data_IF_087084873431
#
_entry.id   IF_087084873431
#
_cell.length_a   1.000
_cell.length_b   1.000
_cell.length_c   1.000
_cell.angle_alpha   90.00
_cell.angle_beta   90.00
_cell.angle_gamma   90.00
#
_symmetry.space_group_name_H-M   'P 1'
#
loop_
_entity.id
_entity.type
_entity.pdbx_description
1 polymer ?
#
# COMPACT_ATOMS: atom_id res chain seq x y z
N UNK A 1 16.57 31.73 -9.76
CA UNK A 1 15.63 30.63 -10.27
C UNK A 1 15.75 29.76 -9.09
N UNK A 2 14.67 29.28 -8.57
CA UNK A 2 14.87 28.62 -7.23
C UNK A 2 14.73 27.18 -7.79
N UNK A 3 15.56 26.57 -7.13
CA UNK A 3 16.36 24.90 -7.52
C UNK A 3 14.83 24.34 -7.49
N UNK A 4 14.12 23.09 -8.71
CA UNK A 4 13.52 22.04 -8.49
C UNK A 4 13.22 21.33 -6.84
N UNK A 5 12.48 20.73 -6.27
CA UNK A 5 12.55 20.38 -5.28
C UNK A 5 13.30 19.40 -5.20
N UNK A 6 13.30 18.56 -6.61
CA UNK A 6 14.10 17.20 -6.66
C UNK A 6 15.54 17.21 -6.98
N UNK A 7 16.00 18.55 -7.53
CA UNK A 7 17.32 19.00 -7.66
C UNK A 7 17.89 19.46 -6.03
N UNK A 8 17.22 19.88 -4.90
CA UNK A 8 17.40 19.90 -3.61
C UNK A 8 17.67 18.48 -3.34
N UNK A 9 17.20 17.87 -3.33
CA UNK A 9 16.96 16.72 -2.62
C UNK A 9 18.28 15.96 -3.07
N UNK A 10 18.47 16.12 -4.73
CA UNK A 10 19.82 15.22 -4.87
C UNK A 10 20.90 15.71 -4.50
N UNK A 11 21.00 17.51 -4.21
CA UNK A 11 22.32 17.92 -3.64
C UNK A 11 22.36 17.86 -2.27
N UNK A 12 20.75 17.65 -1.39
CA UNK A 12 21.07 17.31 0.27
C UNK A 12 21.78 16.00 -0.14
N UNK A 13 21.11 14.82 -0.81
CA UNK A 13 22.00 13.57 -0.78
C UNK A 13 23.28 13.59 -0.76
N UNK A 14 23.83 14.07 -2.34
CA UNK A 14 24.92 14.18 -2.28
C UNK A 14 26.11 14.85 -0.99
N UNK A 15 25.86 15.49 -0.22
CA UNK A 15 26.15 15.58 0.99
C UNK A 15 27.19 14.21 2.18
N UNK A 16 25.98 13.39 2.00
CA UNK A 16 26.71 11.88 2.44
C UNK A 16 27.39 10.83 1.44
N UNK A 17 28.07 11.57 -0.04
CA UNK A 17 28.51 10.62 -0.66
C UNK A 17 29.99 10.46 -0.18
N UNK A 18 30.76 11.18 0.54
CA UNK A 18 32.08 11.29 0.95
C UNK A 18 32.07 10.72 2.49
N UNK A 19 31.22 10.75 3.08
CA UNK A 19 30.67 10.57 5.05
C UNK A 19 31.20 9.10 4.74
N UNK A 20 32.41 8.76 5.71
CA UNK A 20 32.01 7.26 5.90
C UNK A 20 30.88 6.44 6.90
N UNK A 21 30.61 6.09 6.40
CA UNK A 21 29.61 4.91 6.97
C UNK A 21 30.49 3.48 6.89
N UNK A 22 30.56 2.41 8.40
CA UNK A 22 30.73 1.01 8.34
C UNK A 22 29.40 0.20 7.03
N UNK A 23 30.72 -0.52 6.16
CA UNK A 23 29.87 -1.57 5.47
C UNK A 23 28.46 -2.34 5.74
N UNK A 24 28.59 -2.61 6.83
CA UNK A 24 27.46 -3.72 7.98
C UNK A 24 26.15 -2.80 7.49
N UNK A 25 25.82 -1.32 7.79
CA UNK A 25 24.76 -0.60 7.61
C UNK A 25 24.73 -0.31 5.82
N UNK A 26 25.91 -0.03 5.36
CA UNK A 26 25.81 -0.04 3.84
C UNK A 26 24.99 -0.99 3.43
N UNK A 27 25.23 -2.29 3.77
CA UNK A 27 24.69 -3.44 3.30
C UNK A 27 23.00 -3.51 3.69
N UNK A 28 22.33 -2.90 4.64
CA UNK A 28 21.21 -3.04 4.96
C UNK A 28 20.31 -2.28 3.77
N UNK A 29 20.84 -1.29 3.23
CA UNK A 29 20.29 -0.15 2.43
C UNK A 29 20.39 -0.57 0.95
N UNK A 30 21.15 -1.13 0.74
CA UNK A 30 21.35 -1.89 -0.92
C UNK A 30 20.50 -2.03 -1.74
N UNK A 31 18.81 -2.23 -1.16
CA UNK A 31 17.49 -1.75 -2.16
C UNK A 31 17.36 -0.17 -1.83
N UNK A 32 17.56 0.54 -1.41
CA UNK A 32 17.42 1.87 -1.42
C UNK A 32 18.20 2.64 -2.28
N UNK A 33 17.83 2.42 -3.46
CA UNK A 33 19.13 3.06 -4.26
C UNK A 33 19.82 4.47 -4.01
N UNK A 34 18.92 5.42 -3.80
CA UNK A 34 18.83 7.01 -4.09
C UNK A 34 19.19 7.40 -2.24
N UNK A 35 18.78 6.81 -1.11
CA UNK A 35 18.71 7.02 -0.03
C UNK A 35 19.74 6.32 0.58
N UNK A 36 20.56 5.47 -0.21
CA UNK A 36 20.69 4.26 1.19
C UNK A 36 22.29 4.88 1.92
N UNK A 37 22.65 5.43 0.83
CA UNK A 37 23.80 6.22 1.78
C UNK A 37 23.60 6.82 2.90
N UNK A 38 22.63 8.15 3.02
CA UNK A 38 21.66 8.76 4.29
C UNK A 38 21.37 8.15 5.15
N UNK A 39 20.25 6.44 4.98
CA UNK A 39 19.79 5.79 5.74
C UNK A 39 21.01 5.45 6.45
N UNK A 40 21.91 4.69 5.79
CA UNK A 40 22.99 3.98 6.36
C UNK A 40 24.01 4.51 7.46
N UNK A 41 23.91 6.13 6.97
CA UNK A 41 24.61 6.94 8.02
C UNK A 41 23.92 7.36 9.30
N UNK A 42 22.16 7.77 8.98
CA UNK A 42 21.51 8.33 10.32
C UNK A 42 21.39 6.92 10.97
N UNK A 43 21.64 5.63 10.66
CA UNK A 43 21.28 4.24 11.11
C UNK A 43 22.27 4.20 12.22
N UNK A 44 23.84 4.33 11.65
CA UNK A 44 25.09 4.12 12.52
C UNK A 44 25.02 4.88 13.48
N UNK A 45 25.12 6.76 13.27
CA UNK A 45 24.62 7.74 13.91
C UNK A 45 23.98 7.52 15.62
N UNK A 46 22.26 6.94 15.07
CA UNK A 46 21.40 6.61 16.23
C UNK A 46 22.35 5.69 16.99
N UNK A 47 22.34 4.50 16.22
CA UNK A 47 23.09 3.16 17.01
C UNK A 47 23.91 3.75 17.81
N UNK A 48 24.91 4.10 17.37
CA UNK A 48 25.80 4.78 18.38
C UNK A 48 25.75 5.67 19.29
N UNK A 49 24.27 6.53 19.22
CA UNK A 49 23.68 7.94 20.56
C UNK A 49 23.19 6.41 21.40
N UNK A 50 22.24 5.96 20.73
CA UNK A 50 21.29 5.14 21.59
C UNK A 50 22.14 4.13 22.39
N UNK A 51 22.81 3.31 22.13
CA UNK A 51 24.00 2.26 23.12
C UNK A 51 24.16 3.47 23.69
N UNK A 52 25.16 4.55 23.71
CA UNK A 52 26.15 5.64 24.94
C UNK A 52 25.08 5.46 25.48
N UNK A 53 23.27 6.33 25.03
CA UNK A 53 22.42 6.81 26.03
C UNK A 53 22.21 5.55 26.84
N UNK A 54 21.57 4.23 26.36
CA UNK A 54 21.06 3.22 27.77
C UNK A 54 22.60 2.88 28.28
N UNK A 55 23.65 2.75 28.17
CA UNK A 55 24.97 2.61 29.02
C UNK A 55 24.66 3.82 30.27
N UNK A 56 24.09 4.96 29.79
CA UNK A 56 23.79 6.46 31.02
C UNK A 56 22.73 6.10 31.69
N UNK A 57 21.88 5.35 31.17
CA UNK A 57 20.55 5.23 31.76
C UNK A 57 19.49 4.14 31.84
N UNK A 58 20.40 3.32 32.81
CA UNK A 58 20.41 1.41 32.50
C UNK A 58 19.28 1.37 33.13
N UNK A 59 18.30 0.08 32.66
CA UNK A 59 17.22 -0.19 33.41
C UNK A 59 15.68 1.58 33.42
N UNK A 60 16.41 2.69 33.12
CA UNK A 60 14.93 3.60 32.72
C UNK A 60 14.87 4.39 33.92
N UNK A 61 16.18 4.60 34.83
CA UNK A 61 16.15 4.81 35.96
C UNK A 61 16.64 6.78 35.99
N UNK A 62 16.58 7.22 34.63
CA UNK A 62 17.46 8.49 34.58
C UNK A 62 18.84 8.54 34.52
N UNK A 63 19.54 9.99 34.16
CA UNK A 63 20.69 9.43 33.92
C UNK A 63 21.29 11.12 33.43
N UNK A 64 22.65 10.70 32.66
CA UNK A 64 22.89 12.17 32.84
C UNK A 64 24.04 11.93 31.28
N UNK A 65 23.28 12.04 30.21
CA UNK A 65 24.27 12.30 28.34
C UNK A 65 25.07 13.58 28.69
N UNK A 66 26.04 13.15 28.65
CA UNK A 66 27.67 13.88 28.18
C UNK A 66 27.35 14.81 26.86
N UNK A 67 27.99 16.35 27.28
CA UNK A 67 27.85 17.64 26.53
C UNK A 67 28.16 17.03 25.18
N UNK A 68 29.41 16.70 24.53
CA UNK A 68 29.60 16.25 23.24
C UNK A 68 28.69 15.17 22.61
N UNK A 69 28.44 14.03 23.47
CA UNK A 69 27.26 13.52 22.62
C UNK A 69 25.87 13.78 22.44
N UNK A 70 25.45 14.94 23.14
CA UNK A 70 24.15 15.64 23.39
C UNK A 70 24.17 17.19 21.96
N UNK A 71 25.08 16.94 21.74
CA UNK A 71 25.76 17.82 20.78
C UNK A 71 25.70 17.02 19.30
N UNK A 72 26.28 16.21 19.63
CA UNK A 72 26.16 15.05 18.08
C UNK A 72 24.43 14.41 17.92
N UNK A 73 24.14 14.03 18.99
CA UNK A 73 22.58 13.58 18.97
C UNK A 73 21.82 14.80 18.55
N UNK A 74 21.55 16.05 18.72
CA UNK A 74 20.83 16.95 18.40
C UNK A 74 21.30 17.10 16.85
N UNK A 75 22.47 17.53 16.53
CA UNK A 75 23.19 17.18 14.81
C UNK A 75 22.56 16.23 13.94
N UNK A 76 22.45 15.01 14.38
CA UNK A 76 21.44 14.25 14.12
C UNK A 76 20.00 14.31 13.93
N UNK A 77 19.74 14.47 14.80
CA UNK A 77 18.04 14.96 15.07
C UNK A 77 17.87 16.25 13.75
N UNK A 78 18.90 17.29 13.64
CA UNK A 78 18.50 18.24 12.65
C UNK A 78 19.07 17.57 11.21
N UNK A 79 20.18 17.03 10.67
CA UNK A 79 20.13 16.23 9.85
C UNK A 79 18.98 15.48 9.01
N UNK A 80 18.12 14.80 10.28
CA UNK A 80 17.07 13.56 9.71
C UNK A 80 15.64 14.54 9.96
N UNK A 81 15.68 15.49 10.57
CA UNK A 81 14.68 16.89 10.04
C UNK A 81 14.79 17.56 8.74
N UNK A 82 15.66 17.38 8.56
CA UNK A 82 15.93 18.38 7.00
C UNK A 82 15.84 17.24 6.27
N UNK A 83 16.23 15.99 5.84
CA UNK A 83 16.50 15.13 5.49
C UNK A 83 14.53 14.63 5.10
N UNK A 84 14.02 14.66 6.07
CA UNK A 84 12.25 14.83 6.49
C UNK A 84 11.63 15.93 5.58
N UNK A 85 11.94 16.78 5.90
CA UNK A 85 11.36 18.45 5.26
C UNK A 85 11.63 18.27 3.63
N UNK A 86 12.71 17.91 3.34
CA UNK A 86 13.63 17.97 1.84
C UNK A 86 12.75 16.82 0.86
N UNK A 87 12.66 15.50 1.57
CA UNK A 87 12.40 14.21 1.00
C UNK A 87 10.74 14.69 0.59
N UNK A 88 9.91 15.05 2.15
CA UNK A 88 8.64 15.68 1.79
C UNK A 88 7.93 16.81 0.57
N UNK A 89 8.61 17.69 0.52
CA UNK A 89 8.59 18.31 -0.79
C UNK A 89 9.09 18.06 -2.10
N UNK A 90 10.14 17.11 -2.19
CA UNK A 90 10.20 16.14 -3.20
C UNK A 90 8.82 14.90 -3.31
N UNK A 91 8.18 15.10 -2.97
CA UNK A 91 6.79 14.10 -2.71
C UNK A 91 6.81 12.46 -2.25
N UNK A 92 8.68 12.63 -1.52
CA UNK A 92 9.21 11.40 -0.66
C UNK A 92 8.22 11.61 0.47
N UNK A 93 8.13 10.17 1.55
CA UNK A 93 7.75 10.13 2.42
C UNK A 93 8.61 8.64 3.07
N UNK A 94 9.45 9.37 4.25
CA UNK A 94 10.72 8.67 4.78
C UNK A 94 9.59 7.79 6.11
N UNK A 95 9.60 7.00 6.53
CA UNK A 95 9.34 5.66 7.46
C UNK A 95 10.26 5.53 8.06
N UNK A 96 10.42 5.61 9.75
CA UNK A 96 10.79 5.23 10.78
C UNK A 96 10.77 3.99 11.47
N UNK A 97 11.23 3.09 11.93
CA UNK A 97 11.11 2.09 12.68
C UNK A 97 10.62 3.03 14.01
N UNK A 98 8.79 2.71 14.49
CA UNK A 98 8.33 2.97 15.79
C UNK A 98 9.17 3.57 16.90
N UNK A 99 9.71 2.46 17.23
CA UNK A 99 10.84 2.30 18.52
C UNK A 99 11.61 3.55 17.90
N UNK A 100 12.58 3.71 17.25
CA UNK A 100 13.50 4.70 17.12
C UNK A 100 12.69 6.19 16.57
N UNK A 101 11.81 6.31 16.11
CA UNK A 101 10.73 7.62 16.03
C UNK A 101 10.48 8.33 17.25
N UNK A 102 10.28 7.28 18.42
CA UNK A 102 9.43 7.11 19.92
C UNK A 102 10.69 8.28 20.85
N UNK A 103 12.04 7.66 20.50
CA UNK A 103 13.11 8.13 21.21
C UNK A 103 13.69 9.43 20.67
N UNK A 104 13.64 9.36 18.98
CA UNK A 104 14.07 10.87 18.20
C UNK A 104 12.86 11.22 19.00
N UNK A 105 11.66 11.29 18.90
CA UNK A 105 10.87 13.21 18.81
C UNK A 105 11.10 13.11 20.44
N UNK A 106 11.32 12.66 21.48
CA UNK A 106 11.26 12.61 22.77
C UNK A 106 12.47 12.73 23.09
N UNK A 107 13.86 12.83 22.78
CA UNK A 107 15.02 13.43 22.66
C UNK A 107 15.11 15.20 22.51
N UNK A 108 14.45 15.31 21.87
CA UNK A 108 14.12 17.04 21.14
C UNK A 108 13.89 17.66 22.60
N UNK A 109 13.20 17.17 23.31
CA UNK A 109 12.72 17.76 24.62
C UNK A 109 13.73 18.04 26.26
N UNK A 110 14.82 16.86 25.96
CA UNK A 110 15.36 17.68 26.90
C UNK A 110 17.71 17.12 26.12
N UNK A 111 17.46 17.12 25.04
CA UNK A 111 18.98 17.38 25.23
C UNK A 111 18.61 19.01 25.14
N UNK A 112 19.98 19.40 25.77
CA UNK A 112 20.88 20.62 25.78
C UNK A 112 22.64 20.53 25.41
N UNK A 113 22.61 21.82 24.88
CA UNK A 113 24.03 22.12 23.67
C UNK A 113 25.60 21.74 24.89
N UNK A 114 25.02 22.02 26.42
CA UNK A 114 25.81 22.76 27.37
C UNK A 114 25.72 21.89 28.44
N UNK A 115 26.80 21.42 28.84
CA UNK A 115 26.64 21.09 30.64
C UNK A 115 26.11 19.32 30.11
N UNK A 116 25.79 18.63 28.92
CA UNK A 116 25.10 17.65 29.00
C UNK A 116 23.65 17.77 28.97
N UNK A 117 23.07 16.47 28.97
CA UNK A 117 21.35 16.73 28.69
C UNK A 117 21.01 15.47 30.24
N UNK A 118 19.91 15.78 30.91
CA UNK A 118 19.31 15.18 31.64
C UNK A 118 18.65 14.20 31.02
N UNK A 119 18.85 13.01 31.52
CA UNK A 119 17.89 11.86 30.81
C UNK A 119 16.85 11.53 31.44
N UNK A 120 15.57 11.72 31.29
CA UNK A 120 14.36 11.64 31.81
C UNK A 120 14.07 10.37 32.62
N UNK A 121 13.88 10.26 33.70
CA UNK A 121 13.24 9.17 34.32
C UNK A 121 11.92 8.30 33.64
N UNK A 122 12.01 6.88 33.41
CA UNK A 122 11.19 6.19 33.01
C UNK A 122 11.39 6.24 31.43
N UNK A 123 12.35 6.64 30.31
CA UNK A 123 12.96 6.62 29.55
C UNK A 123 13.44 5.10 29.51
N UNK A 124 12.55 4.13 28.80
CA UNK A 124 12.90 2.92 28.93
C UNK A 124 14.40 2.29 27.57
N UNK A 125 15.69 1.73 27.56
CA UNK A 125 16.72 1.29 27.14
C UNK A 125 15.81 1.52 25.50
N UNK A 126 16.28 1.51 24.65
CA UNK A 126 16.17 0.96 23.37
C UNK A 126 16.77 -0.27 23.21
N UNK A 127 16.35 -1.25 22.46
CA UNK A 127 17.01 -2.17 21.39
C UNK A 127 17.63 -1.69 20.10
N UNK A 128 18.80 -1.44 20.38
CA UNK A 128 19.41 -1.09 18.73
C UNK A 128 19.39 -2.40 17.86
N UNK A 129 18.73 -1.49 16.33
CA UNK A 129 18.99 -2.56 16.00
C UNK A 129 20.29 -2.55 14.86
N UNK A 130 20.67 -3.46 14.27
CA UNK A 130 21.89 -4.23 13.49
C UNK A 130 21.64 -4.92 12.58
N UNK A 131 20.23 -5.82 12.32
CA UNK A 131 20.33 -6.71 11.32
C UNK A 131 19.13 -6.25 10.21
N UNK A 132 18.25 -5.21 10.10
CA UNK A 132 16.96 -4.91 9.59
C UNK A 132 17.53 -2.92 9.37
N UNK A 133 16.69 -3.26 8.39
CA UNK A 133 16.56 -1.20 8.07
C UNK A 133 16.07 -0.60 9.18
N UNK A 134 15.87 0.34 9.75
CA UNK A 134 15.32 1.64 10.12
C UNK A 134 14.84 2.69 9.86
N UNK A 135 15.14 2.75 8.83
CA UNK A 135 14.30 3.63 7.83
C UNK A 135 13.72 3.55 6.23
N UNK A 136 13.10 3.67 5.87
CA UNK A 136 12.32 2.93 4.78
C UNK A 136 11.66 4.41 3.87
N UNK A 137 12.03 4.19 2.26
CA UNK A 137 11.12 4.81 1.55
C UNK A 137 10.06 4.78 1.50
N UNK A 138 8.89 5.55 1.50
CA UNK A 138 7.64 5.06 1.54
C UNK A 138 6.99 6.29 0.01
N UNK A 139 6.65 5.32 -1.31
CA UNK A 139 6.57 5.80 -2.52
C UNK A 139 4.87 7.02 -2.06
N UNK A 140 5.67 8.56 -2.31
CA UNK A 140 4.48 9.24 -2.07
C UNK A 140 4.32 9.79 -3.51
N UNK A 141 4.64 9.64 -4.62
CA UNK A 141 5.11 9.79 -6.10
C UNK A 141 4.92 8.89 -6.98
N UNK A 142 5.04 9.10 -8.23
CA UNK A 142 5.25 8.53 -9.28
C UNK A 142 5.81 9.28 -10.13
N UNK A 143 7.17 8.70 -11.11
CA UNK A 143 7.43 9.49 -12.15
C UNK A 143 6.33 8.72 -13.48
N UNK A 144 5.71 10.20 -14.37
CA UNK A 144 5.13 10.14 -15.84
C UNK A 144 6.41 10.46 -16.93
N UNK A 145 6.10 9.87 -17.94
CA UNK A 145 7.23 10.18 -19.06
C UNK A 145 7.11 12.11 -19.37
N UNK A 146 8.24 12.55 -19.80
CA UNK A 146 8.12 14.25 -19.29
C UNK A 146 7.72 14.92 -18.80
N UNK A 147 7.28 14.44 -17.29
CA UNK A 147 7.13 15.21 -16.29
C UNK A 147 7.94 15.05 -15.11
N UNK A 148 7.28 15.94 -14.00
CA UNK A 148 7.67 15.73 -12.72
C UNK A 148 7.44 14.48 -11.63
N UNK A 149 7.80 14.43 -10.73
CA UNK A 149 7.60 13.06 -9.72
C UNK A 149 5.68 14.04 -9.34
N UNK A 150 4.79 12.68 -9.86
CA UNK A 150 3.40 13.20 -9.36
C UNK A 150 2.59 12.58 -7.82
N UNK A 151 2.52 13.12 -7.00
CA UNK A 151 2.58 13.06 -5.68
C UNK A 151 1.18 11.49 -6.07
N UNK A 152 1.52 10.70 -4.78
CA UNK A 152 0.31 9.38 -4.81
C UNK A 152 -0.60 9.78 -3.34
N UNK A 153 -1.58 9.19 -3.77
CA UNK A 153 -2.94 9.57 -2.69
C UNK A 153 -3.11 8.14 -2.28
N UNK A 154 -3.15 8.17 -0.89
CA UNK A 154 -3.62 6.55 -0.21
C UNK A 154 -4.78 6.12 -0.77
N UNK A 155 -5.02 4.89 -1.08
CA UNK A 155 -6.49 4.41 -1.46
C UNK A 155 -7.17 3.40 -0.54
N UNK A 156 -5.92 2.24 -0.26
CA UNK A 156 -6.19 1.17 0.34
C UNK A 156 -5.08 0.49 0.32
N UNK A 157 -4.83 -0.78 1.25
CA UNK A 157 -4.29 -1.77 1.01
C UNK A 157 -5.10 -3.24 1.39
N UNK A 158 -4.25 -3.77 0.73
CA UNK A 158 -4.53 -5.38 0.70
C UNK A 158 -3.53 -6.41 1.55
N UNK A 159 -4.02 -7.85 1.45
CA UNK A 159 -2.44 -8.69 2.14
C UNK A 159 -1.11 -8.48 1.48
N UNK A 160 -1.13 -8.31 0.34
CA UNK A 160 -0.04 -8.55 -0.03
C UNK A 160 0.50 -7.17 -1.54
N UNK A 161 -0.50 -5.90 -1.36
CA UNK A 161 -0.53 -4.99 -2.44
C UNK A 161 -1.16 -3.80 -1.69
N UNK A 162 -0.51 -2.83 -1.82
CA UNK A 162 -1.09 -1.47 -1.63
C UNK A 162 -1.41 -0.44 -2.95
N UNK A 163 -2.56 0.04 -2.49
CA UNK A 163 -3.55 1.04 -3.41
C UNK A 163 -2.77 2.70 -3.50
N UNK A 164 -2.36 3.08 -4.42
CA UNK A 164 -2.86 4.43 -4.17
C UNK A 164 -3.09 5.22 -5.63
N UNK A 165 -3.68 6.50 -5.42
CA UNK A 165 -4.36 6.96 -6.55
C UNK A 165 -3.47 8.54 -6.80
N UNK A 166 -3.14 8.73 -8.27
CA UNK A 166 -2.81 9.65 -9.09
C UNK A 166 -3.64 10.47 -9.75
N UNK A 167 -3.43 11.93 -10.36
CA UNK A 167 -4.06 12.45 -11.08
C UNK A 167 -2.81 13.03 -12.59
N UNK A 168 -2.93 12.52 -13.49
CA UNK A 168 -2.20 12.63 -14.83
C UNK A 168 -2.13 14.26 -14.74
N UNK A 169 -1.01 15.15 -14.53
CA UNK A 169 -0.77 16.39 -14.91
C UNK A 169 -1.33 16.56 -16.18
N UNK A 170 -1.27 16.14 -17.58
CA UNK A 170 -1.48 16.37 -18.71
C UNK A 170 -2.84 16.19 -19.45
N UNK A 171 -3.37 15.49 -18.68
CA UNK A 171 -4.85 15.07 -19.43
C UNK A 171 -6.06 15.08 -18.05
N UNK A 172 -5.22 15.44 -16.72
CA UNK A 172 -6.47 15.60 -15.78
C UNK A 172 -7.28 14.22 -15.20
N UNK A 173 -6.87 13.07 -16.00
CA UNK A 173 -7.50 11.70 -15.24
C UNK A 173 -7.07 11.17 -13.89
N UNK A 174 -7.35 10.37 -13.55
CA UNK A 174 -6.93 9.88 -11.94
C UNK A 174 -6.72 8.66 -12.30
N UNK A 175 -6.05 8.01 -12.03
CA UNK A 175 -5.58 6.47 -12.08
C UNK A 175 -5.40 5.83 -10.50
N UNK A 176 -5.04 4.86 -10.97
CA UNK A 176 -4.98 3.73 -9.56
C UNK A 176 -3.64 2.87 -10.07
N UNK A 177 -2.22 3.42 -8.75
CA UNK A 177 -1.40 2.19 -8.74
C UNK A 177 -1.30 1.19 -7.87
N UNK A 178 -1.30 0.06 -8.15
CA UNK A 178 -1.52 -1.17 -7.04
C UNK A 178 0.33 -1.78 -7.27
N UNK A 179 0.70 -1.32 -6.20
CA UNK A 179 2.08 -1.77 -5.31
C UNK A 179 2.28 -2.98 -4.52
N UNK A 180 3.10 -4.02 -5.11
CA UNK A 180 3.39 -4.86 -4.13
C UNK A 180 4.48 -4.41 -2.88
N UNK A 181 3.87 -4.83 -1.46
CA UNK A 181 4.48 -4.64 -0.37
C UNK A 181 5.75 -5.02 -0.44
N UNK A 182 6.71 -4.54 0.30
CA UNK A 182 8.10 -5.66 0.47
C UNK A 182 8.09 -6.46 1.60
N UNK A 183 8.83 -7.42 1.56
CA UNK A 183 9.00 -8.53 1.91
C UNK A 183 7.84 -9.64 1.69
N UNK A 184 7.48 -9.76 0.62
CA UNK A 184 6.19 -10.83 0.08
C UNK A 184 6.75 -11.82 -0.55
N UNK A 185 5.86 -13.00 -0.57
CA UNK A 185 6.35 -14.33 -0.53
C UNK A 185 6.48 -14.30 -2.27
N UNK A 186 7.35 -15.51 -2.52
CA UNK A 186 7.50 -15.30 -4.03
C UNK A 186 5.91 -15.61 -4.90
N UNK A 187 5.33 -16.38 -4.59
CA UNK A 187 4.43 -16.85 -4.79
C UNK A 187 3.35 -15.58 -4.91
N UNK A 188 3.00 -14.86 -4.14
CA UNK A 188 2.05 -13.74 -4.16
C UNK A 188 2.69 -12.43 -5.05
N UNK A 189 4.29 -12.66 -5.46
CA UNK A 189 4.74 -11.70 -6.37
C UNK A 189 4.27 -12.44 -7.74
N UNK A 190 4.16 -14.27 -7.96
CA UNK A 190 3.66 -14.55 -9.24
C UNK A 190 2.29 -14.31 -9.35
N UNK A 191 1.35 -14.25 -8.45
CA UNK A 191 -0.12 -13.98 -7.95
C UNK A 191 -0.45 -12.83 -8.41
N UNK A 192 0.61 -11.70 -8.36
CA UNK A 192 0.17 -10.25 -8.98
C UNK A 192 0.86 -9.96 -10.10
N UNK A 193 1.65 -10.51 -10.72
CA UNK A 193 2.47 -10.64 -12.37
C UNK A 193 0.63 -11.65 -12.76
N UNK A 194 0.29 -12.36 -12.46
CA UNK A 194 -0.95 -13.14 -13.29
C UNK A 194 -1.68 -12.40 -13.08
N UNK A 195 -2.22 -11.89 -12.30
CA UNK A 195 -3.45 -11.16 -11.83
C UNK A 195 -3.24 -9.47 -12.94
N UNK A 196 -2.18 -9.19 -13.11
CA UNK A 196 -1.89 -8.29 -14.35
C UNK A 196 -1.91 -8.74 -15.66
N UNK A 197 -1.76 -9.12 -16.05
CA UNK A 197 -1.75 -10.20 -17.27
C UNK A 197 -2.79 -10.84 -17.57
N UNK A 198 -3.73 -11.36 -16.48
CA UNK A 198 -5.06 -11.64 -17.05
C UNK A 198 -5.43 -10.34 -17.77
N UNK A 199 -5.68 -9.35 -16.54
CA UNK A 199 -6.98 -8.02 -16.73
C UNK A 199 -6.46 -7.57 -17.90
N UNK A 200 -4.52 -7.57 -18.31
CA UNK A 200 -4.34 -6.81 -19.45
C UNK A 200 -4.94 -7.33 -20.69
N UNK A 201 -5.31 -8.68 -20.96
CA UNK A 201 -5.86 -9.11 -21.95
C UNK A 201 -7.20 -9.08 -22.55
N UNK A 202 -7.90 -7.91 -21.22
CA UNK A 202 -9.74 -7.81 -21.47
C UNK A 202 -9.16 -6.67 -21.55
N UNK A 203 -10.30 -6.13 -22.77
CA UNK A 203 -10.64 -5.15 -23.08
C UNK A 203 -12.14 -4.73 -23.17
N UNK A 204 -12.77 -4.43 -22.04
CA UNK A 204 -14.74 -4.18 -22.12
C UNK A 204 -14.58 -3.71 -20.58
N UNK A 205 -16.25 -2.70 -21.10
CA UNK A 205 -16.14 -1.87 -20.26
C UNK A 205 -16.65 -2.12 -18.84
N UNK A 206 -17.15 -3.52 -18.14
CA UNK A 206 -17.27 -3.42 -17.26
C UNK A 206 -16.18 -4.27 -16.68
N UNK A 207 -15.31 -4.63 -16.76
CA UNK A 207 -13.54 -5.22 -16.15
C UNK A 207 -12.76 -3.96 -15.91
N UNK A 208 -12.29 -4.18 -14.87
CA UNK A 208 -11.17 -2.87 -14.93
C UNK A 208 -10.19 -3.03 -15.61
N UNK A 209 -9.95 -1.71 -16.39
CA UNK A 209 -8.51 -1.74 -17.00
C UNK A 209 -7.52 -1.35 -16.33
N UNK A 210 -6.71 -2.08 -16.92
CA UNK A 210 -4.64 -2.04 -16.65
C UNK A 210 -4.07 -1.61 -17.54
N UNK A 211 -3.44 -0.75 -17.57
CA UNK A 211 -2.25 0.35 -18.33
C UNK A 211 -0.63 -0.11 -18.42
N UNK A 212 -0.49 -0.19 -17.53
CA UNK A 212 0.75 -0.39 -17.75
C UNK A 212 1.49 -1.17 -16.23
N UNK A 213 2.69 -2.18 -16.71
CA UNK A 213 2.94 -2.79 -15.38
C UNK A 213 5.04 -2.34 -15.43
N UNK A 214 5.60 -2.05 -14.06
CA UNK A 214 6.78 -1.29 -13.70
C UNK A 214 7.53 -2.23 -12.53
N UNK A 215 8.64 -3.17 -13.98
CA UNK A 215 9.31 -3.96 -13.15
C UNK A 215 10.22 -3.74 -12.20
N UNK A 216 10.74 -2.13 -11.70
CA UNK A 216 11.61 -1.85 -11.25
C UNK A 216 11.19 -1.70 -9.49
N UNK A 217 9.93 -1.70 -9.49
CA UNK A 217 8.98 -1.45 -8.10
C UNK A 217 7.81 -2.70 -8.16
N UNK A 218 7.60 -3.44 -8.82
CA UNK A 218 6.28 -4.53 -8.98
C UNK A 218 5.39 -3.76 -8.39
N UNK A 219 4.64 -2.73 -9.58
CA UNK A 219 3.51 -2.18 -9.43
C UNK A 219 2.74 -1.80 -10.75
N UNK A 220 2.12 -1.81 -10.90
CA UNK A 220 1.16 -1.28 -12.05
C UNK A 220 0.06 -0.17 -12.17
N UNK A 221 -0.34 0.14 -12.82
CA UNK A 221 -1.24 1.31 -12.88
C UNK A 221 -2.35 1.12 -13.46
N UNK A 222 -3.87 1.65 -13.05
CA UNK A 222 -5.13 1.19 -13.94
C UNK A 222 -5.65 1.94 -13.10
N UNK A 223 -7.05 1.77 -14.13
CA UNK A 223 -8.39 2.48 -14.07
C UNK A 223 -8.51 3.24 -12.85
N UNK A 224 -9.03 4.57 -12.43
CA UNK A 224 -9.26 4.55 -10.72
C UNK A 224 -11.04 4.49 -10.62
N UNK A 225 -11.57 3.73 -9.68
CA UNK A 225 -12.99 3.73 -9.43
C UNK A 225 -12.91 4.40 -8.12
N UNK A 226 -14.16 5.03 -7.86
CA UNK A 226 -13.87 6.34 -7.00
C UNK A 226 -14.30 5.34 -5.44
N UNK A 227 -15.55 4.05 -5.69
CA UNK A 227 -16.12 3.37 -4.70
C UNK A 227 -16.01 1.92 -4.97
N UNK A 228 -16.13 1.15 -3.86
CA UNK A 228 -16.36 -0.33 -3.98
C UNK A 228 -17.97 -0.51 -4.08
N UNK A 229 -18.25 -2.00 -4.32
CA UNK A 229 -19.54 -1.95 -4.83
C UNK A 229 -20.18 -1.91 -3.12
N UNK A 230 -19.37 -2.36 -1.95
CA UNK A 230 -20.08 -1.87 -0.92
C UNK A 230 -19.98 -0.31 -0.33
N UNK A 231 -18.98 0.53 -0.87
CA UNK A 231 -19.42 1.64 0.06
C UNK A 231 -20.00 2.38 -0.84
N UNK A 232 -20.38 2.34 -2.07
CA UNK A 232 -21.42 2.24 -2.98
C UNK A 232 -22.61 2.53 -2.29
N UNK A 233 -23.06 0.82 -2.39
CA UNK A 233 -24.59 0.71 -1.64
C UNK A 233 -24.82 0.83 -0.44
N UNK A 234 -23.70 1.07 0.91
CA UNK A 234 -23.72 1.19 1.66
C UNK A 234 -24.20 3.17 2.10
N UNK A 235 -23.51 3.64 1.06
CA UNK A 235 -24.02 5.21 1.29
C UNK A 235 -25.40 5.47 0.55
N UNK A 236 -25.39 4.77 -1.04
CA UNK A 236 -26.48 5.25 -1.32
C UNK A 236 -27.70 4.15 -1.26
N UNK A 237 -28.28 3.36 -0.31
CA UNK A 237 -28.72 2.42 -0.61
C UNK A 237 -30.72 2.68 -0.08
N UNK A 238 -30.85 3.94 0.25
CA UNK A 238 -31.96 4.33 0.53
C UNK A 238 -32.71 5.35 -1.17
N UNK A 239 -31.33 6.05 -1.20
CA UNK A 239 -31.29 6.63 -3.29
C UNK A 239 -32.06 6.00 -3.97
N UNK A 240 -31.24 4.67 -3.89
CA UNK A 240 -30.92 3.86 -5.40
C UNK A 240 -32.72 3.90 -5.78
N UNK A 241 -32.96 3.84 -7.17
CA UNK A 241 -34.19 3.47 -7.69
C UNK A 241 -33.76 1.93 -8.26
N UNK A 242 -35.05 1.24 -8.39
CA UNK A 242 -35.20 0.16 -8.73
C UNK A 242 -34.39 -0.26 -10.21
N UNK A 243 -34.11 0.85 -10.76
CA UNK A 243 -34.30 0.95 -11.88
C UNK A 243 -32.26 0.99 -12.49
N UNK A 244 -32.07 2.07 -10.91
CA UNK A 244 -30.35 1.91 -11.02
C UNK A 244 -29.71 0.30 -9.92
N UNK A 245 -30.64 -0.43 -9.70
CA UNK A 245 -30.13 -1.65 -9.30
C UNK A 245 -30.21 -2.51 -10.32
N UNK A 246 -30.88 -2.52 -11.32
CA UNK A 246 -31.31 -3.01 -12.11
C UNK A 246 -30.03 -3.30 -13.17
N UNK A 247 -29.79 -2.02 -13.70
CA UNK A 247 -28.83 -1.40 -14.45
C UNK A 247 -27.57 -2.03 -13.41
N UNK A 248 -27.48 -1.96 -12.51
CA UNK A 248 -25.99 -2.05 -11.88
C UNK A 248 -25.85 -3.62 -12.01
N UNK A 249 -26.72 -4.54 -11.51
CA UNK A 249 -26.73 -5.89 -11.52
C UNK A 249 -26.41 -6.26 -13.11
N UNK A 250 -27.22 -5.49 -14.17
CA UNK A 250 -27.16 -6.39 -15.71
C UNK A 250 -25.28 -5.50 -15.65
N UNK A 251 -24.84 -4.44 -15.46
CA UNK A 251 -23.48 -4.16 -16.10
C UNK A 251 -22.24 -5.55 -14.88
N UNK A 252 -23.06 -5.76 -14.20
CA UNK A 252 -21.96 -6.72 -13.39
C UNK A 252 -22.16 -8.07 -14.27
N UNK A 253 -22.98 -8.70 -14.20
CA UNK A 253 -23.57 -10.13 -14.96
C UNK A 253 -23.24 -10.10 -16.14
N UNK A 254 -23.15 -8.81 -17.25
CA UNK A 254 -22.51 -8.99 -18.28
C UNK A 254 -20.76 -9.30 -18.20
N UNK A 255 -19.70 -8.29 -17.16
CA UNK A 255 -18.75 -8.95 -16.74
C UNK A 255 -18.62 -10.30 -16.63
N UNK A 256 -19.46 -10.70 -15.68
CA UNK A 256 -19.45 -12.24 -15.18
C UNK A 256 -19.61 -13.30 -16.64
N UNK A 257 -20.34 -12.43 -17.47
CA UNK A 257 -20.39 -14.03 -18.50
C UNK A 257 -19.38 -13.22 -19.66
N UNK A 258 -18.92 -12.82 -19.86
CA UNK A 258 -17.69 -12.45 -20.37
C UNK A 258 -16.61 -13.03 -20.19
N UNK A 259 -15.97 -13.09 -18.71
CA UNK A 259 -15.15 -13.87 -18.46
C UNK A 259 -15.09 -15.42 -18.58
N UNK A 260 -16.81 -15.81 -17.79
CA UNK A 260 -17.00 -17.32 -18.37
C UNK A 260 -16.70 -17.86 -19.37
N UNK A 261 -17.49 -16.95 -20.55
CA UNK A 261 -16.99 -17.43 -21.85
C UNK A 261 -16.02 -17.05 -22.61
N UNK A 262 -14.73 -16.86 -21.92
CA UNK A 262 -13.74 -16.86 -22.34
C UNK A 262 -12.83 -18.14 -21.03
N UNK A 263 -13.53 -18.98 -20.64
CA UNK A 263 -12.80 -19.99 -19.71
C UNK A 263 -12.60 -19.35 -18.19
N UNK A 264 -12.25 -17.60 -18.17
CA UNK A 264 -11.96 -17.68 -16.72
C UNK A 264 -12.59 -17.27 -16.13
N UNK A 265 -12.83 -18.20 -14.47
CA UNK A 265 -13.63 -17.73 -13.32
C UNK A 265 -12.87 -17.35 -12.45
N UNK A 266 -13.50 -15.96 -11.22
CA UNK A 266 -12.85 -15.18 -11.04
C UNK A 266 -12.40 -16.01 -9.89
N UNK A 267 -13.16 -16.57 -8.72
CA UNK A 267 -12.59 -17.30 -7.82
C UNK A 267 -12.38 -16.51 -6.61
N UNK A 268 -12.34 -14.96 -6.41
CA UNK A 268 -12.36 -13.83 -5.22
C UNK A 268 -13.51 -12.81 -5.25
N UNK A 269 -14.52 -13.32 -5.62
CA UNK A 269 -15.48 -12.23 -6.16
C UNK A 269 -16.10 -11.92 -4.46
N UNK A 270 -16.11 -11.01 -4.44
CA UNK A 270 -16.48 -9.78 -3.15
C UNK A 270 -16.99 -8.83 -3.19
N UNK A 271 -17.78 -7.91 -1.87
CA UNK A 271 -18.48 -6.57 -2.78
C UNK A 271 -17.05 -5.46 -2.61
N UNK A 272 -15.80 -5.97 -2.30
CA UNK A 272 -14.92 -5.10 -2.32
C UNK A 272 -14.31 -5.09 -3.93
N UNK A 273 -14.09 -6.22 -4.79
CA UNK A 273 -13.71 -6.37 -6.04
C UNK A 273 -14.66 -6.34 -6.84
N UNK A 274 -15.39 -6.03 -6.79
CA UNK A 274 -16.37 -5.17 -7.63
C UNK A 274 -16.71 -3.82 -7.54
N UNK A 275 -16.20 -2.97 -7.99
CA UNK A 275 -16.12 -1.55 -8.35
C UNK A 275 -17.06 -0.57 -8.95
N UNK A 276 -17.07 0.95 -8.12
CA UNK A 276 -17.89 1.37 -9.26
C UNK A 276 -17.10 3.05 -9.29
N UNK A 277 -17.12 2.99 -10.66
CA UNK A 277 -16.89 4.49 -10.81
C UNK A 277 -18.02 5.30 -11.62
N UNK A 278 -18.18 6.77 -11.11
CA UNK A 278 -19.09 7.72 -10.99
C UNK A 278 -18.42 8.23 -11.99
N UNK A 279 -19.65 9.41 -12.05
CA UNK A 279 -19.31 10.68 -13.82
C UNK A 279 -19.65 11.65 -12.64
N UNK A 280 -19.28 13.18 -12.52
CA UNK A 280 -19.32 14.08 -12.13
C UNK A 280 -20.14 14.77 -12.65
N UNK A 281 -21.29 15.36 -11.55
CA UNK A 281 -22.50 16.09 -12.17
C UNK A 281 -23.57 14.97 -12.88
N UNK A 282 -23.40 14.35 -12.98
CA UNK A 282 -24.35 13.38 -13.49
C UNK A 282 -24.90 11.92 -12.51
N UNK A 283 -26.31 11.37 -12.27
CA UNK A 283 -26.17 10.03 -11.64
C UNK A 283 -25.91 8.65 -12.55
N UNK A 284 -24.76 8.82 -13.36
CA UNK A 284 -24.49 7.75 -13.97
C UNK A 284 -23.47 7.07 -13.32
N UNK A 285 -23.46 5.75 -13.48
CA UNK A 285 -22.30 5.02 -12.63
C UNK A 285 -22.10 3.59 -13.84
N UNK A 286 -20.66 3.21 -13.66
CA UNK A 286 -20.32 1.50 -14.51
C UNK A 286 -19.45 1.04 -13.52
N UNK A 287 -20.66 -0.57 -13.24
CA UNK A 287 -19.45 -1.44 -12.95
C UNK A 287 -18.30 -1.52 -13.48
N UNK A 288 -17.15 -2.09 -12.53
CA UNK A 288 -15.75 -2.63 -12.86
C UNK A 288 -15.48 -3.81 -12.12
N UNK A 289 -15.61 -5.26 -12.32
CA UNK A 289 -14.86 -6.24 -12.34
C UNK A 289 -13.58 -6.32 -12.05
N UNK A 290 -12.83 -6.53 -10.70
CA UNK A 290 -11.27 -6.12 -10.97
C UNK A 290 -10.67 -7.20 -9.09
N UNK A 291 -9.15 -7.57 -9.32
CA UNK A 291 -8.71 -8.32 -8.78
C UNK A 291 -8.65 -9.66 -8.83
N UNK A 292 -8.04 -10.10 -9.82
CA UNK A 292 -7.91 -11.51 -10.53
C UNK A 292 -7.10 -12.46 -10.08
N UNK A 293 -6.46 -11.97 -8.74
CA UNK A 293 -5.00 -12.69 -8.35
C UNK A 293 -5.62 -14.26 -8.25
N UNK A 294 -6.44 -14.76 -7.82
CA UNK A 294 -7.10 -15.99 -7.85
C UNK A 294 -7.66 -16.47 -8.86
N UNK A 295 -7.94 -16.01 -10.05
CA UNK A 295 -8.58 -16.24 -11.34
C UNK A 295 -8.01 -17.47 -11.90
N UNK A 296 -8.64 -18.77 -12.41
CA UNK A 296 -8.28 -19.75 -12.99
C UNK A 296 -8.53 -19.57 -14.63
N UNK A 297 -7.47 -19.82 -15.29
CA UNK A 297 -7.99 -20.47 -16.73
C UNK A 297 -7.92 -21.88 -16.78
N UNK A 298 -8.74 -22.24 -17.55
CA UNK A 298 -8.96 -24.31 -17.90
C UNK A 298 -7.68 -24.71 -17.99
N UNK A 299 -6.50 -24.28 -18.29
CA UNK A 299 -5.15 -24.68 -18.61
C UNK A 299 -4.31 -24.83 -17.22
N UNK A 300 -5.03 -23.99 -15.97
CA UNK A 300 -3.52 -23.59 -14.96
C UNK A 300 -3.97 -24.38 -13.58
N UNK A 301 -2.89 -25.25 -13.43
CA UNK A 301 -2.77 -25.87 -12.24
C UNK A 301 -2.30 -25.26 -11.16
N UNK A 302 -1.91 -23.62 -10.76
CA UNK A 302 -1.70 -23.11 -9.56
C UNK A 302 -3.16 -23.07 -8.37
N UNK A 303 -2.95 -23.59 -7.78
CA UNK A 303 -3.85 -23.76 -6.23
C UNK A 303 -3.15 -23.12 -5.64
N UNK A 304 -3.99 -22.36 -4.64
CA UNK A 304 -2.96 -21.46 -3.55
C UNK A 304 -4.23 -21.93 -2.30
N UNK A 305 -4.02 -22.67 -1.41
CA UNK A 305 -4.63 -23.00 -0.42
C UNK A 305 -4.64 -21.38 0.91
N UNK A 306 -5.60 -21.21 1.39
CA UNK A 306 -6.06 -20.50 2.70
C UNK A 306 -5.73 -19.18 3.18
N UNK A 307 -4.86 -18.08 2.48
CA UNK A 307 -4.17 -17.11 2.91
C UNK A 307 -5.31 -15.70 1.85
N UNK A 308 -5.90 -15.94 1.27
CA UNK A 308 -6.79 -15.05 0.23
C UNK A 308 -8.35 -14.85 0.97
N UNK A 309 -8.46 -15.87 1.56
CA UNK A 309 -10.14 -15.90 1.19
C UNK A 309 -10.53 -14.99 2.67
N UNK A 310 -9.82 -14.01 3.40
CA UNK A 310 -10.57 -13.01 4.48
C UNK A 310 -11.57 -12.28 3.47
N UNK A 311 -12.77 -12.31 3.73
CA UNK A 311 -14.09 -11.83 2.48
C UNK A 311 -14.43 -12.35 1.42
N UNK A 312 -14.09 -13.33 0.87
CA UNK A 312 -14.55 -13.58 -0.18
C UNK A 312 -15.75 -14.93 -0.17
N UNK A 313 -17.01 -14.70 -0.94
CA UNK A 313 -18.02 -15.43 -0.92
C UNK A 313 -17.56 -16.78 -1.67
N UNK A 314 -17.85 -17.72 -0.93
CA UNK A 314 -17.25 -19.21 -1.57
C UNK A 314 -18.58 -20.07 -1.23
N UNK A 315 -18.71 -20.70 -2.25
CA UNK A 315 -19.42 -21.66 -2.46
C UNK A 315 -18.98 -23.10 -0.80
N UNK A 316 -20.10 -23.03 -0.14
CA UNK A 316 -20.34 -23.88 1.02
C UNK A 316 -19.54 -25.68 0.51
N UNK A 317 -20.31 -25.80 -0.87
CA UNK A 317 -20.68 -26.69 -1.61
C UNK A 317 -19.19 -27.27 -2.37
N UNK A 318 -18.12 -26.62 -2.45
CA UNK A 318 -17.01 -26.91 -2.74
C UNK A 318 -15.84 -27.47 -1.93
N UNK A 319 -15.68 -28.75 -2.23
CA UNK A 319 -14.72 -29.54 -1.24
C UNK A 319 -13.21 -29.05 -1.61
N UNK A 320 -12.62 -28.74 -2.38
CA UNK A 320 -11.33 -28.27 -2.75
C UNK A 320 -11.58 -27.08 -4.06
N UNK A 321 -10.15 -26.20 -3.21
CA UNK A 321 -10.12 -25.61 -4.57
C UNK A 321 -9.39 -25.37 -5.88
N UNK A 322 -9.54 -26.71 -6.25
CA UNK A 322 -8.56 -27.25 -7.35
C UNK A 322 -9.91 -27.34 -8.27
N UNK A 323 -11.20 -27.93 -7.82
CA UNK A 323 -12.20 -28.32 -8.15
C UNK A 323 -13.19 -26.73 -8.36
N UNK A 324 -13.10 -25.78 -8.20
CA UNK A 324 -13.35 -24.38 -8.35
C UNK A 324 -13.81 -24.42 -10.03
N UNK A 325 -15.18 -24.15 -10.94
CA UNK A 325 -15.22 -24.38 -11.76
C UNK A 325 -16.39 -22.86 -11.85
N UNK A 326 -17.23 -22.55 -12.97
CA UNK A 326 -17.84 -21.35 -12.81
C UNK A 326 -19.32 -21.28 -12.03
N UNK A 327 -19.21 -22.84 -11.57
CA UNK A 327 -20.52 -23.14 -10.98
C UNK A 327 -20.63 -22.16 -9.42
N UNK A 328 -19.31 -22.12 -8.75
CA UNK A 328 -18.57 -21.67 -7.58
C UNK A 328 -19.01 -20.29 -7.82
N UNK A 329 -18.39 -19.41 -8.85
CA UNK A 329 -18.48 -18.19 -9.21
C UNK A 329 -20.38 -17.39 -9.26
N UNK A 330 -20.80 -18.29 -9.69
CA UNK A 330 -22.14 -18.58 -9.83
C UNK A 330 -23.26 -18.10 -8.07
N UNK A 331 -22.28 -19.24 -7.33
CA UNK A 331 -22.60 -18.55 -6.19
C UNK A 331 -22.82 -17.54 -5.30
N UNK A 332 -21.44 -16.96 -5.32
CA UNK A 332 -20.48 -15.98 -5.12
C UNK A 332 -21.55 -14.43 -6.22
N UNK A 333 -21.72 -14.75 -7.27
CA UNK A 333 -22.39 -13.92 -8.11
C UNK A 333 -24.28 -13.71 -7.24
N UNK A 334 -24.59 -14.83 -6.78
CA UNK A 334 -26.03 -14.32 -6.59
C UNK A 334 -25.70 -13.49 -5.20
N UNK A 335 -24.91 -13.83 -3.96
CA UNK A 335 -24.90 -13.08 -3.36
C UNK A 335 -24.57 -11.23 -3.39
N UNK A 336 -24.01 -10.99 -3.87
CA UNK A 336 -23.76 -9.75 -4.78
C UNK A 336 -25.00 -9.48 -5.30
N UNK A 337 -25.79 -10.21 -6.34
CA UNK A 337 -26.72 -9.60 -6.35
C UNK A 337 -27.80 -9.32 -5.61
N UNK A 338 -28.07 -10.11 -4.47
CA UNK A 338 -28.90 -9.82 -3.41
C UNK A 338 -28.23 -8.54 -2.78
N UNK A 339 -27.32 -8.47 -2.66
CA UNK A 339 -26.36 -7.86 -1.91
C UNK A 339 -27.08 -5.89 -2.83
N UNK A 340 -26.82 -6.11 -4.45
CA UNK A 340 -27.39 -4.73 -5.31
C UNK A 340 -28.87 -4.13 -4.94
N UNK A 341 -29.58 -5.22 -4.67
CA UNK A 341 -31.44 -5.21 -4.42
C UNK A 341 -31.47 -4.97 -3.19
N UNK A 342 -31.15 -5.68 -2.34
CA UNK A 342 -31.38 -5.61 -0.94
C UNK A 342 -30.42 -4.93 -0.03
N UNK A 343 -29.12 -4.16 -0.31
CA UNK A 343 -28.38 -3.66 0.31
C UNK A 343 -28.03 -4.55 1.80
N UNK A 344 -28.55 -5.64 1.83
CA UNK A 344 -28.06 -6.52 3.17
C UNK A 344 -26.98 -7.72 2.25
N UNK A 345 -26.22 -8.12 3.28
CA UNK A 345 -25.10 -8.98 2.92
C UNK A 345 -25.67 -10.68 3.33
N UNK A 346 -26.59 -10.55 4.36
CA UNK A 346 -26.42 -11.94 4.75
C UNK A 346 -28.59 -12.26 4.35
N UNK A 347 -27.91 -13.67 3.07
CA UNK A 347 -29.60 -14.35 3.00
C UNK A 347 -30.19 -15.13 3.79
N UNK A 348 -30.93 -14.02 4.42
CA UNK A 348 -32.15 -14.43 5.23
C UNK A 348 -31.99 -14.70 6.51
N UNK A 349 -32.09 -13.52 7.70
CA UNK A 349 -32.42 -13.73 9.01
C UNK A 349 -33.32 -14.77 9.04
N UNK A 350 -34.40 -15.26 8.26
CA UNK A 350 -35.51 -15.87 8.37
C UNK A 350 -36.03 -17.02 7.77
N UNK A 351 -34.88 -17.82 7.61
CA UNK A 351 -34.76 -19.21 7.51
C UNK A 351 -36.07 -19.54 5.79
N UNK A 352 -36.78 -18.80 5.41
CA UNK A 352 -37.32 -18.51 4.09
C UNK A 352 -36.73 -18.88 2.80
N UNK A 353 -36.35 -20.12 2.25
CA UNK A 353 -35.83 -20.66 1.23
C UNK A 353 -36.52 -19.86 -0.14
N UNK A 354 -35.62 -19.22 -0.90
CA UNK A 354 -35.98 -19.05 -2.52
C UNK A 354 -36.68 -19.84 -3.10
N UNK A 355 -37.76 -20.10 -3.35
CA UNK A 355 -38.24 -21.37 -4.33
C UNK A 355 -37.63 -21.05 -5.41
#
# INVERSE_FOLDING_TARGET
MSLSPQRQLDNYLSQFAEKQVDGKYLGLYDGERRFGRVFAWLHEQYNGAFEFMNAKAPQGVGGHFNADPSRELMEVNETYSDLLRIASKAGIRIKTKPEYQKVIDSSRGWLQPTLGSPIPEGLTPIEVEYYDTVFETEDSGIMLAGTNQVPLQFVGEGSYAIVHKFTDPNYGIQFARKKLKKGVKPKEVERFHREFDIMKRFDFPYILKVYRYNESDNSYTMEYCEHTLKDYISHNNQKMSPWARRKMAMQFLYAMNFLHRRGVCHRDLSYRNVLVHTYRGSDAFMVKVSDFGLAKEKTSDLTSTGSAMKGSIIDPALGSFRDFGPVNDIYSIGFILNYIFTGRRDLLADGSRLG
#
